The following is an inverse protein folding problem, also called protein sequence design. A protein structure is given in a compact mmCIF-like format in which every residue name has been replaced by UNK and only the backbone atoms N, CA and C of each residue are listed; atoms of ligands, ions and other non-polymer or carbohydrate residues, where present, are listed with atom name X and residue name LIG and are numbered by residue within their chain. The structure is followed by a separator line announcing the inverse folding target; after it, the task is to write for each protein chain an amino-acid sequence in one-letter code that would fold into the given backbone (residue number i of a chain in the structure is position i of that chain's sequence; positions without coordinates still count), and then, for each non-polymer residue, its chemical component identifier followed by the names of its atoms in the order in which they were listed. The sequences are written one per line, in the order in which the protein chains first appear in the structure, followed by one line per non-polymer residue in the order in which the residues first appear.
data_IF_576268010538
#
_entry.id   IF_576268010538
#
_cell.length_a   1.000
_cell.length_b   1.000
_cell.length_c   1.000
_cell.angle_alpha   90.00
_cell.angle_beta   90.00
_cell.angle_gamma   90.00
#
_symmetry.space_group_name_H-M   'P 1'
#
loop_
_entity.id
_entity.type
_entity.pdbx_description
1 polymer ?
#
# COMPACT_ATOMS: atom_id res chain seq x y z
N UNK A 1 -36.11 95.37 17.69
CA UNK A 1 -36.47 94.10 17.22
C UNK A 1 -36.04 92.95 16.48
N UNK A 2 -36.16 91.42 17.20
CA UNK A 2 -34.95 91.01 16.48
C UNK A 2 -35.88 89.66 15.86
N UNK A 3 -35.01 89.40 14.49
CA UNK A 3 -35.31 88.34 13.78
C UNK A 3 -34.82 87.43 14.03
N UNK A 4 -35.56 86.44 13.70
CA UNK A 4 -35.14 84.68 14.51
C UNK A 4 -35.37 84.35 13.18
N UNK A 5 -33.83 83.43 13.27
CA UNK A 5 -33.00 82.45 12.27
C UNK A 5 -33.60 81.04 12.61
N UNK A 6 -34.21 80.65 11.26
CA UNK A 6 -34.98 79.20 11.44
C UNK A 6 -33.45 78.31 11.38
N UNK A 7 -33.28 77.60 11.93
CA UNK A 7 -32.32 76.33 11.59
C UNK A 7 -32.78 75.59 10.65
N UNK A 8 -32.07 75.45 9.68
CA UNK A 8 -32.31 74.59 8.77
C UNK A 8 -31.82 73.11 9.06
N UNK A 9 -32.53 71.97 9.36
CA UNK A 9 -32.49 70.69 9.72
C UNK A 9 -31.76 70.00 8.42
N UNK A 10 -30.56 69.06 8.85
CA UNK A 10 -29.96 68.41 7.79
C UNK A 10 -30.55 66.94 7.36
N UNK A 11 -30.89 66.69 6.82
CA UNK A 11 -31.32 64.96 6.18
C UNK A 11 -30.25 64.51 5.92
N UNK A 12 -30.37 63.63 7.10
CA UNK A 12 -29.18 62.49 7.08
C UNK A 12 -30.01 61.69 6.23
N UNK A 13 -29.13 61.21 4.79
CA UNK A 13 -30.08 60.36 3.95
C UNK A 13 -29.32 58.91 4.54
N UNK A 14 -30.38 57.90 5.20
CA UNK A 14 -29.37 56.44 5.69
C UNK A 14 -29.18 56.23 4.17
N UNK A 15 -28.25 55.79 3.50
CA UNK A 15 -28.59 54.70 2.87
C UNK A 15 -28.42 53.11 3.45
N UNK A 16 -29.59 52.75 3.39
CA UNK A 16 -29.46 51.43 3.17
C UNK A 16 -29.01 50.58 2.36
N UNK A 17 -28.27 49.83 3.46
CA UNK A 17 -26.78 49.20 3.39
C UNK A 17 -27.88 48.07 2.27
N UNK A 18 -27.48 47.38 0.68
CA UNK A 18 -28.48 46.26 0.43
C UNK A 18 -27.81 45.07 0.99
N UNK A 19 -28.51 43.69 1.63
CA UNK A 19 -27.74 42.76 1.86
C UNK A 19 -27.13 42.11 0.82
N UNK A 20 -25.90 42.14 0.73
CA UNK A 20 -25.36 40.90 -0.38
C UNK A 20 -25.66 39.57 0.20
N UNK A 21 -26.31 39.32 -1.01
CA UNK A 21 -26.93 38.07 -1.15
C UNK A 21 -25.78 36.97 -1.63
N UNK A 22 -25.20 37.09 -0.96
CA UNK A 22 -24.05 35.42 -1.32
C UNK A 22 -25.07 34.55 -1.80
N UNK A 23 -25.07 34.16 -2.74
CA UNK A 23 -25.39 33.33 -3.79
C UNK A 23 -24.14 31.97 -3.18
N UNK A 24 -24.17 30.84 -2.83
CA UNK A 24 -23.21 29.84 -2.54
C UNK A 24 -22.87 29.48 -3.78
N UNK A 25 -21.95 29.83 -4.73
CA UNK A 25 -22.21 28.68 -6.12
C UNK A 25 -21.42 27.17 -5.42
N UNK A 26 -22.74 26.34 -6.03
CA UNK A 26 -22.05 25.01 -5.22
C UNK A 26 -21.37 24.45 -6.11
N UNK A 27 -19.99 24.92 -5.71
CA UNK A 27 -19.14 24.01 -5.94
C UNK A 27 -19.22 22.44 -6.29
N UNK A 28 -19.41 21.71 -7.27
CA UNK A 28 -19.70 20.59 -7.61
C UNK A 28 -18.58 19.97 -7.19
N UNK A 29 -18.33 19.24 -6.00
CA UNK A 29 -17.76 19.04 -5.72
C UNK A 29 -17.44 17.49 -5.73
N UNK A 30 -16.54 17.21 -6.87
CA UNK A 30 -16.63 15.75 -7.76
C UNK A 30 -15.78 14.78 -6.66
N UNK A 31 -15.94 13.44 -6.25
CA UNK A 31 -15.39 12.72 -5.81
C UNK A 31 -14.66 11.28 -6.26
N UNK A 32 -13.51 11.04 -7.05
CA UNK A 32 -13.59 9.78 -7.98
C UNK A 32 -13.12 8.35 -6.91
N UNK A 33 -14.08 7.36 -7.02
CA UNK A 33 -13.29 6.20 -6.51
C UNK A 33 -12.75 5.28 -7.32
N UNK A 34 -11.85 4.45 -6.55
CA UNK A 34 -11.41 3.20 -7.51
C UNK A 34 -10.99 2.04 -6.56
N UNK A 35 -10.72 0.39 -6.77
CA UNK A 35 -10.12 -0.47 -6.58
C UNK A 35 -8.81 -0.60 -6.61
N UNK A 36 -8.32 -0.42 -6.03
CA UNK A 36 -6.50 -0.68 -5.56
C UNK A 36 -6.05 -1.72 -6.75
N UNK A 37 -7.06 -2.66 -5.82
CA UNK A 37 -6.38 -4.26 -6.57
C UNK A 37 -6.57 -4.50 -7.69
N UNK A 38 -7.93 -4.19 -7.98
CA UNK A 38 -8.61 -4.24 -9.44
C UNK A 38 -7.28 -3.25 -10.63
N UNK A 39 -6.95 -2.51 -10.28
CA UNK A 39 -5.92 -1.90 -11.33
C UNK A 39 -5.02 -1.94 -11.24
N UNK A 40 -4.10 -2.78 -10.36
CA UNK A 40 -3.02 -3.63 -9.73
C UNK A 40 -2.84 -5.06 -10.34
N UNK A 41 -3.78 -6.38 -10.61
CA UNK A 41 -3.93 -6.86 -10.85
C UNK A 41 -3.91 -6.93 -12.50
N UNK A 42 -4.37 -5.71 -13.20
CA UNK A 42 -4.21 -5.25 -14.31
C UNK A 42 -3.12 -4.74 -15.51
N UNK A 43 -2.06 -4.64 -14.52
CA UNK A 43 -0.64 -4.32 -15.13
C UNK A 43 0.29 -5.21 -15.05
N UNK A 44 0.66 -5.07 -16.17
CA UNK A 44 1.94 -5.85 -17.04
C UNK A 44 2.85 -5.87 -16.04
N UNK A 45 3.59 -4.69 -15.73
CA UNK A 45 4.59 -5.19 -15.08
C UNK A 45 4.46 -5.55 -13.31
N UNK A 46 3.23 -5.12 -12.91
CA UNK A 46 2.88 -6.21 -12.08
C UNK A 46 3.03 -7.35 -11.60
N UNK A 47 2.13 -8.01 -13.23
CA UNK A 47 2.37 -9.40 -12.93
C UNK A 47 3.91 -9.88 -13.43
N UNK A 48 4.98 -9.42 -13.87
CA UNK A 48 6.16 -9.68 -14.16
C UNK A 48 6.87 -9.91 -12.81
N UNK A 49 6.73 -8.72 -12.09
CA UNK A 49 7.33 -8.47 -10.32
C UNK A 49 6.41 -9.74 -9.78
N UNK A 50 5.53 -10.06 -10.18
CA UNK A 50 4.77 -11.69 -9.16
C UNK A 50 5.42 -12.72 -9.79
N UNK A 51 5.68 -13.01 -11.36
CA UNK A 51 6.00 -13.97 -12.06
C UNK A 51 8.36 -14.13 -11.37
N UNK A 52 8.70 -13.22 -10.70
CA UNK A 52 10.22 -13.28 -10.38
C UNK A 52 10.25 -13.26 -9.54
N UNK A 53 8.92 -12.90 -7.85
CA UNK A 53 9.01 -13.15 -6.79
C UNK A 53 8.55 -14.35 -6.98
N UNK A 54 7.47 -15.15 -7.22
CA UNK A 54 7.05 -16.76 -7.39
C UNK A 54 8.55 -17.57 -7.63
N UNK A 55 9.39 -17.17 -8.95
CA UNK A 55 10.77 -17.64 -8.46
C UNK A 55 11.63 -17.89 -7.84
N UNK A 56 11.83 -16.20 -7.02
CA UNK A 56 12.94 -16.38 -5.96
C UNK A 56 12.19 -16.81 -4.96
N UNK A 57 10.75 -16.97 -4.32
CA UNK A 57 10.50 -17.45 -3.50
C UNK A 57 10.28 -19.54 -3.44
N UNK A 58 10.10 -19.84 -4.84
CA UNK A 58 10.56 -20.96 -5.42
C UNK A 58 11.89 -21.69 -5.06
N UNK A 59 12.76 -20.94 -5.16
CA UNK A 59 14.71 -21.65 -4.88
C UNK A 59 14.44 -21.70 -3.43
N UNK A 60 14.18 -20.13 -2.42
CA UNK A 60 14.51 -20.69 -1.12
C UNK A 60 13.55 -21.59 -0.84
N UNK A 61 12.52 -21.95 -1.24
CA UNK A 61 11.44 -23.08 -0.40
C UNK A 61 12.33 -24.02 -0.44
N UNK A 62 12.90 -24.43 -2.19
CA UNK A 62 13.89 -25.67 -2.35
C UNK A 62 14.99 -25.74 -1.62
N UNK A 63 15.77 -24.80 -1.49
CA UNK A 63 16.81 -24.85 -0.46
C UNK A 63 16.45 -24.95 1.15
N UNK A 64 15.60 -24.41 1.73
CA UNK A 64 15.08 -24.92 2.49
C UNK A 64 14.76 -26.62 2.78
N UNK A 65 13.91 -27.05 1.72
CA UNK A 65 13.56 -28.54 1.87
C UNK A 65 14.76 -29.00 2.01
N UNK A 66 15.80 -28.72 1.22
CA UNK A 66 17.04 -29.43 1.07
C UNK A 66 17.60 -29.69 2.27
N UNK A 67 17.93 -28.78 2.63
CA UNK A 67 18.55 -28.22 4.17
C UNK A 67 17.89 -28.93 5.12
N UNK A 68 16.81 -29.10 5.58
CA UNK A 68 15.56 -29.79 6.29
C UNK A 68 15.79 -31.25 6.09
N UNK A 69 15.78 -31.59 4.52
CA UNK A 69 16.01 -32.96 4.64
C UNK A 69 17.44 -34.04 5.19
N UNK A 70 18.24 -32.94 4.85
CA UNK A 70 20.01 -32.95 4.77
C UNK A 70 20.00 -33.11 6.22
N UNK A 71 19.20 -32.40 7.10
CA UNK A 71 19.32 -32.98 8.44
C UNK A 71 18.87 -33.84 9.38
N UNK A 72 17.35 -34.08 8.72
CA UNK A 72 16.83 -35.29 9.30
C UNK A 72 17.47 -36.41 8.56
N UNK A 73 18.27 -36.55 7.42
CA UNK A 73 18.85 -37.84 7.54
C UNK A 73 20.19 -38.42 8.34
N UNK A 74 21.00 -37.23 8.29
CA UNK A 74 21.96 -37.08 9.50
C UNK A 74 21.49 -37.22 10.85
N UNK A 75 20.61 -37.16 11.14
CA UNK A 75 20.07 -36.92 12.67
C UNK A 75 19.40 -38.15 13.24
N UNK A 76 18.73 -38.84 12.15
CA UNK A 76 18.29 -40.24 11.90
C UNK A 76 19.50 -41.72 11.91
N UNK A 77 20.30 -41.15 11.06
CA UNK A 77 21.50 -42.07 11.16
C UNK A 77 22.54 -41.73 12.57
N UNK A 78 22.85 -40.77 13.38
CA UNK A 78 22.49 -40.61 14.56
C UNK A 78 22.24 -41.12 16.00
N UNK A 79 21.04 -41.40 15.47
CA UNK A 79 19.80 -41.68 16.67
C UNK A 79 20.38 -43.77 16.92
N UNK A 80 20.42 -43.95 15.08
CA UNK A 80 20.57 -45.36 15.00
C UNK A 80 22.09 -46.08 16.03
N UNK A 81 23.09 -45.33 15.68
CA UNK A 81 24.43 -45.31 15.97
C UNK A 81 25.12 -45.00 17.33
N UNK A 82 24.42 -43.78 17.98
CA UNK A 82 24.45 -43.21 19.32
C UNK A 82 24.86 -43.91 20.16
N UNK A 83 24.43 -44.98 20.56
CA UNK A 83 24.73 -45.85 21.79
C UNK A 83 26.07 -46.58 21.93
N UNK A 84 26.92 -46.72 20.59
CA UNK A 84 27.45 -47.54 20.45
C UNK A 84 29.24 -46.64 20.22
N UNK A 85 29.03 -45.04 19.62
CA UNK A 85 29.83 -44.29 19.69
C UNK A 85 30.79 -43.89 21.22
N UNK A 86 31.94 -43.77 20.76
CA UNK A 86 32.89 -42.88 21.87
C UNK A 86 32.31 -41.82 22.16
N UNK A 87 32.26 -41.60 23.52
CA UNK A 87 31.96 -39.97 24.13
C UNK A 87 32.15 -39.18 23.30
N UNK A 88 33.78 -38.76 22.81
CA UNK A 88 34.18 -37.69 22.22
C UNK A 88 33.22 -37.83 20.81
N UNK A 89 33.19 -39.15 20.02
CA UNK A 89 32.59 -39.00 19.29
C UNK A 89 31.04 -39.08 18.99
N UNK A 90 30.57 -39.01 19.59
CA UNK A 90 29.16 -38.74 20.04
C UNK A 90 28.83 -37.01 20.37
N UNK A 91 29.61 -36.18 21.20
CA UNK A 91 29.67 -35.20 21.01
C UNK A 91 30.21 -34.29 19.79
N UNK A 92 30.75 -34.80 18.94
CA UNK A 92 30.89 -33.78 18.01
C UNK A 92 29.91 -34.11 17.40
N UNK A 93 29.58 -35.23 17.09
CA UNK A 93 28.04 -34.79 16.21
C UNK A 93 27.08 -34.38 16.57
N UNK A 94 27.13 -34.43 17.48
CA UNK A 94 25.99 -33.92 18.32
C UNK A 94 25.99 -32.38 17.83
N UNK A 95 27.17 -31.64 18.18
CA UNK A 95 28.01 -30.32 18.09
C UNK A 95 27.08 -30.12 16.27
N UNK A 96 27.43 -31.09 15.73
CA UNK A 96 27.39 -30.97 14.26
C UNK A 96 25.87 -30.78 13.91
N UNK A 97 25.07 -31.73 14.49
CA UNK A 97 23.60 -31.64 14.12
C UNK A 97 23.02 -30.21 14.76
N UNK A 98 23.58 -29.91 15.72
CA UNK A 98 23.38 -28.45 16.28
C UNK A 98 23.83 -27.42 15.14
N UNK A 99 24.44 -27.06 14.93
CA UNK A 99 25.18 -26.31 14.37
C UNK A 99 24.31 -26.32 12.88
N UNK A 100 23.91 -27.52 12.63
CA UNK A 100 22.99 -27.66 11.35
C UNK A 100 21.77 -27.12 11.94
N UNK A 101 20.86 -27.10 12.60
CA UNK A 101 20.37 -26.92 12.79
C UNK A 101 19.86 -25.10 13.09
N UNK A 102 20.80 -24.46 13.58
CA UNK A 102 20.69 -22.75 14.15
C UNK A 102 21.57 -22.63 12.70
N UNK A 103 22.05 -23.00 11.70
CA UNK A 103 22.36 -22.73 10.12
C UNK A 103 20.91 -22.84 9.56
N UNK A 104 20.22 -23.62 9.54
CA UNK A 104 18.90 -23.88 8.71
C UNK A 104 17.85 -22.87 9.20
N UNK A 105 18.23 -22.70 10.58
CA UNK A 105 17.24 -21.58 11.30
C UNK A 105 17.28 -19.83 10.72
N UNK A 106 18.79 -19.84 10.52
CA UNK A 106 19.38 -18.33 10.19
C UNK A 106 19.36 -18.16 8.73
N UNK A 107 19.19 -18.96 8.18
CA UNK A 107 18.87 -19.06 6.35
C UNK A 107 17.52 -19.41 6.36
N UNK A 108 16.74 -19.51 6.92
CA UNK A 108 15.05 -19.36 6.85
C UNK A 108 14.86 -18.00 7.14
N UNK A 109 15.45 -17.64 8.28
CA UNK A 109 15.05 -15.57 8.16
C UNK A 109 15.98 -15.08 7.74
N UNK A 110 17.27 -15.19 6.98
CA UNK A 110 17.43 -14.20 6.05
C UNK A 110 16.60 -14.50 4.63
N UNK A 111 16.36 -15.83 4.58
CA UNK A 111 15.37 -15.67 3.02
C UNK A 111 14.41 -14.91 3.45
N UNK A 112 13.49 -14.88 4.38
CA UNK A 112 13.07 -14.09 4.34
C UNK A 112 12.51 -12.71 4.55
N UNK A 113 13.58 -12.37 5.37
CA UNK A 113 14.18 -10.73 5.35
C UNK A 113 14.52 -10.50 3.67
N UNK A 114 15.03 -11.24 2.72
CA UNK A 114 15.61 -10.89 1.31
C UNK A 114 14.25 -10.79 0.29
N UNK A 115 13.28 -12.01 0.60
CA UNK A 115 12.29 -11.70 0.06
C UNK A 115 11.07 -10.80 0.33
N UNK A 116 11.21 -10.27 1.30
CA UNK A 116 10.39 -8.92 1.90
C UNK A 116 11.12 -7.77 1.38
N UNK A 117 12.30 -7.85 0.98
CA UNK A 117 13.31 -6.73 0.61
C UNK A 117 13.04 -6.37 -1.39
N UNK A 118 13.17 -7.60 -1.63
CA UNK A 118 12.92 -7.69 -3.44
C UNK A 118 11.25 -7.50 -3.55
N UNK A 119 10.48 -7.77 -2.81
CA UNK A 119 9.20 -7.34 -2.87
C UNK A 119 8.67 -5.35 -2.56
N UNK A 120 9.18 -5.37 -1.73
CA UNK A 120 9.45 -3.80 -1.51
C UNK A 120 10.15 -3.11 -2.73
N UNK A 121 11.16 -3.49 -3.10
CA UNK A 121 11.99 -3.02 -4.25
C UNK A 121 11.70 -2.92 -5.30
N UNK A 122 10.64 -4.04 -5.54
CA UNK A 122 9.70 -4.54 -6.94
C UNK A 122 8.74 -3.99 -7.47
N UNK A 123 7.96 -3.65 -6.15
CA UNK A 123 6.57 -2.96 -6.50
C UNK A 123 6.86 -1.50 -5.87
N UNK A 124 7.50 -0.80 -5.65
CA UNK A 124 7.97 0.68 -5.67
C UNK A 124 7.71 1.17 -7.13
N UNK A 125 7.96 0.91 -7.88
CA UNK A 125 7.93 1.24 -9.16
C UNK A 125 6.69 1.32 -10.01
N UNK A 126 5.75 -0.09 -9.63
CA UNK A 126 4.32 0.08 -9.92
C UNK A 126 3.30 0.68 -8.92
N UNK A 127 4.17 1.21 -7.36
CA UNK A 127 3.39 1.90 -7.05
C UNK A 127 3.23 3.59 -7.08
N UNK A 128 4.25 3.64 -7.65
CA UNK A 128 4.28 4.94 -8.32
C UNK A 128 3.87 5.53 -10.14
N UNK A 129 3.74 4.42 -10.32
CA UNK A 129 3.34 4.31 -11.73
C UNK A 129 1.81 4.98 -10.91
N UNK A 130 1.23 3.97 -10.45
CA UNK A 130 -0.94 4.08 -9.57
C UNK A 130 -0.53 5.21 -9.49
N UNK A 131 0.24 6.11 -8.42
CA UNK A 131 0.09 7.53 -7.55
C UNK A 131 0.04 8.42 -8.73
N UNK A 132 0.88 7.98 -9.85
CA UNK A 132 1.41 9.11 -10.68
C UNK A 132 -0.45 9.28 -12.20
N UNK A 133 -0.68 8.33 -12.23
CA UNK A 133 -1.98 8.19 -12.41
C UNK A 133 -3.29 9.20 -12.10
N UNK A 134 -2.87 8.25 -10.50
CA UNK A 134 -4.07 9.36 -10.13
C UNK A 134 -4.34 10.74 -9.97
N UNK A 135 -2.76 10.83 -9.95
CA UNK A 135 -2.52 12.49 -10.11
C UNK A 135 -2.96 13.41 -11.12
N UNK A 136 -2.75 12.27 -12.30
CA UNK A 136 -3.29 12.82 -13.44
C UNK A 136 -4.26 13.27 -13.78
N UNK A 137 -5.23 12.15 -13.68
CA UNK A 137 -7.07 12.02 -13.40
C UNK A 137 -7.09 13.15 -12.56
N UNK A 138 -7.00 13.06 -11.38
CA UNK A 138 -6.83 13.91 -10.57
C UNK A 138 -7.09 15.31 -10.67
N UNK A 139 -6.29 16.19 -11.27
CA UNK A 139 -5.98 17.19 -11.53
C UNK A 139 -6.97 17.59 -13.27
N UNK A 140 -6.44 16.45 -14.17
CA UNK A 140 -7.76 16.50 -15.26
C UNK A 140 -9.31 16.46 -15.14
N UNK A 141 -9.64 15.81 -14.57
CA UNK A 141 -10.83 15.70 -13.77
C UNK A 141 -11.44 16.71 -12.93
N UNK A 142 -10.94 17.57 -12.27
CA UNK A 142 -10.29 18.51 -11.25
C UNK A 142 -11.83 17.74 -9.99
N UNK A 143 -10.89 16.21 -9.78
CA UNK A 143 -11.82 15.60 -8.85
C UNK A 143 -10.75 16.42 -7.30
N UNK A 144 -11.86 16.79 -5.96
CA UNK A 144 -11.33 17.24 -4.80
C UNK A 144 -10.51 16.24 -4.33
N UNK A 145 -10.85 14.63 -3.83
CA UNK A 145 -10.64 13.66 -3.59
C UNK A 145 -11.13 12.62 -4.44
N UNK A 146 -10.10 11.41 -4.61
CA UNK A 146 -9.94 9.82 -4.82
C UNK A 146 -9.79 8.91 -3.94
N UNK A 147 -10.55 8.05 -3.74
CA UNK A 147 -11.02 7.23 -2.74
C UNK A 147 -10.38 5.77 -2.93
N UNK A 148 -9.42 4.93 -2.34
CA UNK A 148 -9.58 3.72 -2.47
C UNK A 148 -11.05 3.08 -1.78
N UNK A 149 -11.39 1.58 -2.61
CA UNK A 149 -12.80 1.23 -2.30
C UNK A 149 -12.36 -0.04 -0.93
N UNK A 150 -11.01 -0.07 -1.42
CA UNK A 150 -10.29 -1.71 -1.38
C UNK A 150 -10.87 -2.27 0.16
N UNK A 151 -10.95 -3.44 0.97
CA UNK A 151 -11.21 -3.83 2.35
C UNK A 151 -11.97 -2.53 3.01
N UNK A 152 -12.79 -2.19 2.05
CA UNK A 152 -14.05 -1.38 2.59
C UNK A 152 -14.10 -0.12 3.77
N UNK A 153 -12.56 0.26 3.02
CA UNK A 153 -12.07 1.54 3.64
C UNK A 153 -13.01 2.33 3.34
N UNK A 154 -14.05 2.92 2.53
CA UNK A 154 -15.37 3.81 2.56
C UNK A 154 -16.01 2.97 2.74
N UNK A 155 -17.55 2.71 3.09
CA UNK A 155 -18.23 1.99 3.37
C UNK A 155 -19.55 2.24 2.42
N UNK A 156 -19.85 3.66 2.69
CA UNK A 156 -20.60 4.28 1.49
C UNK A 156 -19.76 5.44 1.09
N UNK A 157 -20.92 5.84 -0.55
CA UNK A 157 -20.28 6.68 -1.46
C UNK A 157 -21.18 7.03 -2.15
N UNK A 158 -21.51 8.39 -2.16
CA UNK A 158 -22.80 8.95 -3.11
C UNK A 158 -22.63 8.87 -4.66
N UNK A 159 -23.60 8.33 -5.22
CA UNK A 159 -23.89 7.74 -5.89
C UNK A 159 -24.07 8.97 -6.89
N UNK A 160 -24.56 10.30 -6.99
CA UNK A 160 -24.54 11.73 -7.20
C UNK A 160 -23.26 12.53 -7.19
N UNK A 161 -22.45 12.07 -6.59
CA UNK A 161 -21.25 13.19 -6.25
C UNK A 161 -20.11 12.30 -6.37
N UNK A 162 -20.05 10.90 -6.66
CA UNK A 162 -18.86 9.86 -7.03
C UNK A 162 -18.37 9.08 -8.01
N UNK A 163 -17.50 8.88 -8.71
CA UNK A 163 -17.82 8.52 -9.87
C UNK A 163 -16.61 7.42 -10.01
N UNK A 164 -17.08 6.23 -10.35
CA UNK A 164 -16.07 5.29 -10.46
C UNK A 164 -15.15 4.94 -11.76
N UNK A 165 -13.39 5.33 -10.99
CA UNK A 165 -12.84 5.61 -12.34
C UNK A 165 -11.67 4.48 -12.18
N UNK A 166 -11.80 3.27 -11.63
CA UNK A 166 -11.26 2.56 -11.93
C UNK A 166 -11.43 1.99 -13.27
N UNK A 167 -12.36 1.84 -14.75
CA UNK A 167 -12.10 1.43 -15.46
C UNK A 167 -10.67 2.52 -16.26
N UNK A 168 -11.08 3.76 -16.10
CA UNK A 168 -10.16 4.49 -16.29
C UNK A 168 -8.69 4.78 -15.83
N UNK A 169 -7.90 4.28 -14.85
CA UNK A 169 -7.07 3.62 -14.10
C UNK A 169 -6.79 2.57 -15.35
N UNK A 170 -6.98 1.52 -15.27
CA UNK A 170 -6.95 0.13 -16.05
C UNK A 170 -6.35 0.55 -17.36
N UNK A 171 -6.99 1.46 -18.16
CA UNK A 171 -6.75 1.55 -19.64
C UNK A 171 -5.49 2.97 -19.62
N UNK A 172 -5.29 4.37 -18.61
CA UNK A 172 -4.04 3.92 -18.40
C UNK A 172 -2.55 3.47 -18.20
N UNK A 173 -2.52 2.55 -17.60
CA UNK A 173 -1.91 1.61 -17.15
C UNK A 173 -1.48 0.62 -17.64
N UNK A 174 -2.19 -0.16 -18.64
CA UNK A 174 -2.07 -1.15 -19.16
C UNK A 174 -0.40 -0.94 -19.88
#
# INVERSE_FOLDING_TARGET
MPAFSTLSAQETVQQEAQPVQYKPTALQMKIGYFSYNEVLHTMSDYLSVQEVLGNLRTQYESEMRNAEKEFAEKYEAFLEVQHSLAAAIREKRQSELQNMMERNVAFKEEAMRQLAEAEEKAMLPVRERIADAIRKVGGERAYILIVNTDSNACPYLSPTMAEDITTLLKDILK
#
